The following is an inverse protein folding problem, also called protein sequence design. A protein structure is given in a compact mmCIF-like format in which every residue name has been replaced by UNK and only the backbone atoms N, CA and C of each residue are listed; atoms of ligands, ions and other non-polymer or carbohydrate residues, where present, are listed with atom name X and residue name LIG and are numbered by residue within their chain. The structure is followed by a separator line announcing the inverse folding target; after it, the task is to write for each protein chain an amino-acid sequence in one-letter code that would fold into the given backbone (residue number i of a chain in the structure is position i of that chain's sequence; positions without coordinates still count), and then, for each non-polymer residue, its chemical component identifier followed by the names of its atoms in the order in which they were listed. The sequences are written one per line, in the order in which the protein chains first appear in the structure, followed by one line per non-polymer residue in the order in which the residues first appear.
data_IF_923810330404
#
_entry.id   IF_923810330404
#
_cell.length_a   1.000
_cell.length_b   1.000
_cell.length_c   1.000
_cell.angle_alpha   90.00
_cell.angle_beta   90.00
_cell.angle_gamma   90.00
#
_symmetry.space_group_name_H-M   'P 1'
#
loop_
_entity.id
_entity.type
_entity.pdbx_description
1 polymer ?
#
# COMPACT_ATOMS: atom_id res chain seq x y z
N UNK A 1 -17.38 16.67 -8.39
CA UNK A 1 -16.33 16.91 -8.20
C UNK A 1 -16.60 18.11 -7.29
N UNK A 2 -16.10 17.95 -5.62
CA UNK A 2 -16.47 18.56 -4.92
C UNK A 2 -15.39 19.06 -3.54
N UNK A 3 -14.71 20.24 -3.62
CA UNK A 3 -13.12 20.45 -3.33
C UNK A 3 -13.76 20.50 -1.60
N UNK A 4 -13.11 20.57 -0.61
CA UNK A 4 -13.89 20.28 0.91
C UNK A 4 -14.50 21.67 1.06
N UNK A 5 -13.90 22.96 0.75
CA UNK A 5 -14.71 24.20 0.81
C UNK A 5 -15.65 24.23 0.15
N UNK A 6 -15.97 23.91 -0.90
CA UNK A 6 -17.51 23.86 -1.25
C UNK A 6 -18.50 22.70 -0.47
N UNK A 7 -18.08 22.00 -0.07
CA UNK A 7 -18.93 21.08 0.59
C UNK A 7 -18.91 21.51 1.95
N UNK A 8 -18.21 22.50 2.58
CA UNK A 8 -17.99 22.92 3.83
C UNK A 8 -19.55 24.20 2.95
N UNK A 9 -19.40 24.63 2.63
CA UNK A 9 -19.96 25.79 1.95
C UNK A 9 -21.72 24.70 2.04
N UNK A 10 -21.99 24.24 1.18
CA UNK A 10 -22.64 23.18 0.83
C UNK A 10 -23.63 23.08 1.72
N UNK A 11 -23.21 22.07 2.93
CA UNK A 11 -23.23 21.54 4.49
C UNK A 11 -23.92 22.58 4.85
N UNK A 12 -22.84 24.22 5.15
CA UNK A 12 -23.59 25.08 5.55
C UNK A 12 -24.72 25.82 5.52
N UNK A 13 -24.79 26.15 3.94
CA UNK A 13 -26.18 26.16 3.41
C UNK A 13 -27.18 25.54 3.32
N UNK A 14 -27.12 23.71 3.38
CA UNK A 14 -28.34 23.15 3.84
C UNK A 14 -28.31 23.30 6.02
N UNK A 15 -27.54 23.25 5.90
CA UNK A 15 -27.54 23.25 8.02
C UNK A 15 -28.69 24.94 8.35
N UNK A 16 -28.33 26.01 7.49
CA UNK A 16 -28.54 27.09 7.64
C UNK A 16 -30.61 27.34 7.38
N UNK A 17 -30.78 26.14 5.88
CA UNK A 17 -31.92 26.16 5.57
C UNK A 17 -33.03 25.52 6.70
N UNK A 18 -31.95 24.25 7.31
CA UNK A 18 -32.62 23.46 8.07
C UNK A 18 -33.06 23.47 9.40
N UNK A 19 -31.86 24.74 9.90
CA UNK A 19 -31.92 25.62 10.63
C UNK A 19 -32.69 27.24 10.75
N UNK A 20 -33.40 27.43 9.35
CA UNK A 20 -33.97 28.95 9.59
C UNK A 20 -34.24 29.44 10.45
N UNK A 21 -35.57 28.49 11.45
CA UNK A 21 -35.58 29.47 12.46
C UNK A 21 -34.80 29.98 13.63
N UNK A 22 -33.52 30.20 13.61
CA UNK A 22 -32.49 30.19 14.28
C UNK A 22 -32.31 31.75 13.92
N UNK A 23 -32.10 31.99 12.48
CA UNK A 23 -31.58 33.54 11.97
C UNK A 23 -32.20 34.30 12.08
N UNK A 24 -34.20 33.36 11.86
CA UNK A 24 -35.06 34.52 11.85
C UNK A 24 -35.62 35.28 13.58
N UNK A 25 -35.22 34.17 14.46
CA UNK A 25 -35.50 34.36 15.81
C UNK A 25 -34.34 35.80 16.22
N UNK A 26 -32.90 35.42 15.50
CA UNK A 26 -31.90 36.59 15.83
C UNK A 26 -32.58 37.65 15.38
N UNK A 27 -32.93 37.83 14.13
CA UNK A 27 -33.67 39.00 13.28
C UNK A 27 -34.65 39.49 13.89
N UNK A 28 -35.64 38.54 14.17
CA UNK A 28 -36.97 39.14 14.84
C UNK A 28 -36.56 39.99 16.77
N UNK A 29 -36.08 39.08 17.36
CA UNK A 29 -35.12 39.71 18.22
C UNK A 29 -34.45 40.67 18.34
N UNK A 30 -33.68 41.13 17.40
CA UNK A 30 -33.22 42.71 16.87
C UNK A 30 -34.02 43.23 16.43
N UNK A 31 -34.90 43.17 15.94
CA UNK A 31 -36.20 44.47 15.30
C UNK A 31 -36.80 44.43 16.93
N UNK A 32 -37.12 43.38 17.74
CA UNK A 32 -38.09 43.42 18.89
C UNK A 32 -37.25 44.53 20.07
N UNK A 33 -36.40 44.29 19.98
CA UNK A 33 -34.51 44.82 20.85
C UNK A 33 -35.00 46.54 20.21
N UNK A 34 -34.87 46.67 19.48
CA UNK A 34 -35.17 48.52 18.63
C UNK A 34 -36.21 48.75 18.94
N UNK A 35 -37.60 47.92 19.35
CA UNK A 35 -38.54 48.52 19.56
C UNK A 35 -38.72 48.62 20.96
N UNK A 36 -37.59 47.88 21.87
CA UNK A 36 -38.32 48.10 23.00
C UNK A 36 -38.70 47.39 24.23
N UNK A 37 -38.93 46.00 23.27
CA UNK A 37 -39.93 44.78 24.21
C UNK A 37 -38.67 43.93 24.79
N UNK A 38 -39.55 43.36 25.45
CA UNK A 38 -38.96 42.84 26.90
C UNK A 38 -38.51 41.42 26.81
N UNK A 39 -39.38 40.39 25.64
CA UNK A 39 -38.74 39.67 25.59
C UNK A 39 -37.57 39.11 24.20
N UNK A 40 -37.26 40.39 23.93
CA UNK A 40 -36.61 40.25 22.56
C UNK A 40 -34.94 40.11 22.96
N UNK A 41 -34.77 40.32 23.99
CA UNK A 41 -33.26 39.50 24.72
C UNK A 41 -33.38 37.74 24.58
N UNK A 42 -34.07 36.92 24.90
CA UNK A 42 -34.24 35.82 24.69
C UNK A 42 -34.58 35.15 23.71
N UNK A 43 -35.05 36.39 22.17
CA UNK A 43 -35.25 35.60 21.10
C UNK A 43 -33.48 35.97 19.99
N UNK A 44 -32.82 37.09 20.63
CA UNK A 44 -31.43 37.11 20.62
C UNK A 44 -30.56 36.59 20.85
N UNK A 45 -31.10 35.91 22.08
CA UNK A 45 -30.24 34.91 22.96
C UNK A 45 -29.73 33.86 22.69
N UNK A 46 -31.27 32.93 21.96
CA UNK A 46 -31.80 31.16 21.07
C UNK A 46 -30.57 31.70 20.28
N UNK A 47 -31.37 32.68 19.14
CA UNK A 47 -30.93 32.78 17.69
C UNK A 47 -29.45 32.98 17.53
N UNK A 48 -28.78 33.57 18.64
CA UNK A 48 -27.20 34.39 17.94
C UNK A 48 -26.17 32.90 19.03
N UNK A 49 -27.07 32.69 19.82
CA UNK A 49 -26.78 31.22 20.55
C UNK A 49 -26.54 29.70 19.84
N UNK A 50 -27.83 29.85 18.61
CA UNK A 50 -27.64 28.66 17.58
C UNK A 50 -27.12 28.98 16.44
N UNK A 51 -26.81 30.88 16.20
CA UNK A 51 -26.22 31.22 14.73
C UNK A 51 -25.11 30.66 14.75
N UNK A 52 -24.15 30.77 16.08
CA UNK A 52 -22.67 30.47 16.72
C UNK A 52 -22.87 29.01 16.52
N UNK A 53 -23.61 28.23 17.17
CA UNK A 53 -23.71 26.57 17.25
C UNK A 53 -24.12 26.03 15.70
N UNK A 54 -24.41 26.71 14.87
CA UNK A 54 -24.71 26.25 13.39
C UNK A 54 -23.04 25.58 12.84
N UNK A 55 -22.29 26.63 12.64
CA UNK A 55 -21.15 25.53 11.99
C UNK A 55 -20.32 24.62 12.80
N UNK A 56 -20.24 24.21 14.31
CA UNK A 56 -20.02 23.13 14.57
C UNK A 56 -20.43 21.71 14.40
N UNK A 57 -22.20 21.70 14.37
CA UNK A 57 -22.39 20.35 13.67
C UNK A 57 -22.06 20.17 11.62
N UNK A 58 -22.29 21.43 11.52
CA UNK A 58 -21.61 21.31 9.99
C UNK A 58 -20.15 20.83 9.50
N UNK A 59 -19.33 21.22 10.51
CA UNK A 59 -18.09 20.92 10.10
C UNK A 59 -17.84 19.23 11.08
N UNK A 60 -18.85 19.01 12.00
CA UNK A 60 -18.48 17.81 12.79
C UNK A 60 -19.03 16.93 11.45
N UNK A 61 -20.33 16.88 10.66
CA UNK A 61 -20.74 16.27 9.62
C UNK A 61 -19.66 16.29 8.78
N UNK A 62 -19.59 17.62 7.56
CA UNK A 62 -18.36 17.86 6.71
C UNK A 62 -17.51 16.81 7.16
N UNK A 63 -16.55 16.80 8.51
CA UNK A 63 -15.74 15.55 8.95
C UNK A 63 -15.89 14.37 8.87
N UNK A 64 -17.52 13.94 9.11
CA UNK A 64 -17.61 12.55 9.12
C UNK A 64 -18.10 12.05 7.46
N UNK A 65 -18.19 13.03 6.50
CA UNK A 65 -18.37 12.74 5.42
C UNK A 65 -17.48 13.29 4.43
N UNK A 66 -16.13 13.79 5.03
CA UNK A 66 -14.62 14.16 4.79
C UNK A 66 -13.58 13.85 5.23
N UNK A 67 -13.31 12.32 5.89
CA UNK A 67 -12.62 12.36 7.41
C UNK A 67 -10.88 12.88 6.25
N UNK A 68 -10.61 14.07 6.40
CA UNK A 68 -9.07 14.13 6.12
C UNK A 68 -8.06 13.07 7.20
N UNK A 69 -7.33 12.65 6.87
CA UNK A 69 -6.88 11.89 7.47
C UNK A 69 -5.41 12.67 8.22
N UNK A 70 -5.10 12.59 9.45
CA UNK A 70 -4.02 13.64 9.81
C UNK A 70 -3.32 12.25 10.56
N UNK A 71 -2.06 12.19 11.29
CA UNK A 71 -1.21 11.57 11.88
C UNK A 71 -1.87 11.33 13.26
N UNK A 72 -2.78 11.60 13.60
CA UNK A 72 -3.81 10.99 15.03
C UNK A 72 -4.59 10.07 14.27
N UNK A 73 -5.01 9.95 13.14
CA UNK A 73 -6.34 8.62 13.03
C UNK A 73 -5.98 7.22 13.25
N UNK A 74 -6.17 6.62 14.45
CA UNK A 74 -6.19 5.31 15.28
C UNK A 74 -7.44 4.75 14.97
N UNK A 75 -7.17 3.63 14.18
CA UNK A 75 -8.52 2.54 14.18
C UNK A 75 -8.82 1.98 15.40
N UNK A 76 -10.07 2.41 15.89
CA UNK A 76 -10.64 1.39 16.39
C UNK A 76 -10.64 -0.38 16.46
N UNK A 77 -10.37 -1.28 17.61
CA UNK A 77 -9.92 -2.25 17.42
C UNK A 77 -10.35 -3.09 16.42
N UNK A 78 -9.02 -3.75 16.21
CA UNK A 78 -8.96 -5.19 14.92
C UNK A 78 -7.14 -5.94 15.72
N UNK A 79 -7.49 -6.35 16.56
CA UNK A 79 -6.22 -7.14 18.00
C UNK A 79 -7.10 -8.43 17.16
N UNK A 80 -6.71 -8.26 15.52
CA UNK A 80 -5.79 -9.81 15.15
C UNK A 80 -4.77 -9.87 15.26
N UNK A 81 -3.42 -11.11 16.38
CA UNK A 81 -2.99 -11.21 16.29
C UNK A 81 -2.23 -12.50 14.48
N UNK A 82 -1.10 -11.33 13.97
CA UNK A 82 -0.46 -11.74 13.13
C UNK A 82 0.64 -12.02 13.30
N UNK A 83 1.37 -12.91 12.94
CA UNK A 83 2.93 -13.14 12.85
C UNK A 83 3.76 -12.41 12.11
N UNK A 84 5.47 -12.14 12.58
CA UNK A 84 5.99 -11.33 12.06
C UNK A 84 6.30 -11.94 10.16
N UNK A 85 5.95 -13.07 10.10
CA UNK A 85 6.08 -13.47 8.78
C UNK A 85 5.01 -13.28 7.71
N UNK A 86 3.20 -12.69 8.35
CA UNK A 86 2.52 -12.32 7.90
C UNK A 86 2.46 -11.32 7.38
N UNK A 87 1.94 -11.34 6.06
CA UNK A 87 1.27 -9.32 5.33
C UNK A 87 -0.14 -10.02 4.81
N UNK A 88 -1.31 -9.58 5.45
CA UNK A 88 -2.74 -9.60 4.59
C UNK A 88 -2.85 -8.05 3.88
N UNK A 89 -3.24 -8.37 3.09
CA UNK A 89 -3.99 -7.35 1.55
C UNK A 89 -4.92 -7.80 1.30
N UNK A 90 -5.97 -6.94 1.41
CA UNK A 90 -7.08 -6.90 1.02
C UNK A 90 -7.27 -5.97 0.01
N UNK A 91 -7.05 -6.46 -1.60
CA UNK A 91 -7.02 -5.58 -3.03
C UNK A 91 -8.48 -5.70 -3.15
N UNK A 92 -8.48 -4.45 -3.77
CA UNK A 92 -10.08 -4.56 -4.09
C UNK A 92 -10.73 -5.29 -5.59
N UNK A 93 -11.79 -5.95 -5.45
CA UNK A 93 -12.71 -6.80 -6.17
C UNK A 93 -12.47 -6.87 -7.70
N UNK A 94 -11.97 -8.05 -8.38
CA UNK A 94 -12.06 -7.79 -9.81
C UNK A 94 -13.14 -7.55 -10.52
N UNK A 95 -13.27 -7.63 -11.35
CA UNK A 95 -14.87 -7.31 -12.60
C UNK A 95 -15.27 -8.66 -11.86
N UNK A 96 -16.78 -9.38 -12.27
CA UNK A 96 -17.34 -10.12 -12.29
C UNK A 96 -16.51 -10.95 -13.54
N UNK A 97 -16.43 -12.33 -14.34
CA UNK A 97 -15.84 -12.70 -15.14
C UNK A 97 -17.12 -14.02 -15.31
N UNK A 98 -16.85 -13.98 -16.68
CA UNK A 98 -17.35 -15.05 -17.46
C UNK A 98 -17.52 -16.83 -17.38
N UNK A 99 -18.50 -17.23 -16.66
CA UNK A 99 -18.03 -18.72 -16.21
C UNK A 99 -17.13 -19.64 -16.77
N UNK A 100 -17.02 -19.54 -17.83
CA UNK A 100 -16.14 -20.22 -19.33
C UNK A 100 -14.97 -19.58 -19.30
N UNK A 101 -14.81 -18.32 -18.68
CA UNK A 101 -13.31 -18.27 -18.60
C UNK A 101 -12.63 -19.08 -17.51
N UNK A 102 -11.10 -18.91 -18.70
CA UNK A 102 -9.96 -19.78 -17.73
C UNK A 102 -9.26 -19.23 -17.15
N UNK A 103 -8.59 -19.71 -15.46
CA UNK A 103 -7.92 -18.76 -15.02
C UNK A 103 -6.05 -19.15 -14.74
N UNK A 104 -5.66 -18.61 -15.39
CA UNK A 104 -3.93 -18.90 -15.73
C UNK A 104 -2.67 -18.10 -15.48
N UNK A 105 -2.30 -18.33 -15.40
CA UNK A 105 -0.43 -17.37 -15.24
C UNK A 105 -0.12 -16.67 -16.26
N UNK A 106 0.12 -15.62 -16.36
CA UNK A 106 0.71 -14.84 -17.49
C UNK A 106 1.87 -13.82 -16.81
N UNK A 107 3.00 -13.79 -17.56
CA UNK A 107 4.29 -13.15 -17.00
C UNK A 107 4.61 -11.58 -17.62
N UNK A 108 4.57 -10.69 -16.81
CA UNK A 108 4.87 -9.33 -17.32
C UNK A 108 5.99 -9.34 -18.06
N UNK A 109 5.64 -8.85 -19.06
CA UNK A 109 7.15 -9.06 -20.35
C UNK A 109 7.67 -7.45 -20.22
N UNK A 110 6.95 -6.66 -19.97
CA UNK A 110 7.01 -5.16 -19.92
C UNK A 110 5.90 -4.13 -19.18
N UNK A 111 5.81 -3.13 -18.78
CA UNK A 111 5.30 -2.01 -18.48
C UNK A 111 5.96 -0.88 -18.52
N UNK A 112 5.04 0.05 -18.70
CA UNK A 112 4.72 1.60 -19.05
C UNK A 112 3.58 2.17 -18.44
N UNK A 113 3.50 3.14 -17.46
CA UNK A 113 2.66 3.84 -17.55
C UNK A 113 1.69 5.10 -18.44
N UNK A 114 1.01 4.86 -18.83
CA UNK A 114 0.19 5.63 -19.74
C UNK A 114 -0.34 6.66 -19.47
N UNK A 115 -1.55 6.75 -18.81
CA UNK A 115 -1.91 7.88 -17.94
C UNK A 115 -2.21 7.61 -16.40
N UNK A 116 -1.73 8.13 -15.54
CA UNK A 116 -2.32 8.77 -14.48
C UNK A 116 -2.55 10.42 -14.19
N UNK A 117 -3.78 10.65 -14.13
CA UNK A 117 -4.22 11.74 -14.20
C UNK A 117 -5.07 12.20 -12.99
N UNK A 118 -4.74 12.50 -11.60
CA UNK A 118 -5.83 12.69 -10.79
C UNK A 118 -6.47 14.62 -11.34
N UNK A 119 -7.65 14.14 -11.89
CA UNK A 119 -7.62 15.48 -12.56
C UNK A 119 -8.50 16.79 -11.49
N UNK A 120 -8.68 16.14 -10.40
CA UNK A 120 -8.89 16.80 -9.43
C UNK A 120 -7.43 17.63 -8.53
N UNK A 121 -7.51 18.83 -9.21
CA UNK A 121 -6.39 19.56 -7.99
C UNK A 121 -6.89 19.66 -6.46
N UNK A 122 -8.01 18.57 -5.75
CA UNK A 122 -8.17 18.65 -4.86
C UNK A 122 -7.27 17.58 -4.18
N UNK A 123 -6.56 17.96 -3.31
CA UNK A 123 -5.49 16.63 -2.60
C UNK A 123 -6.05 15.71 -2.13
N UNK A 124 -7.29 15.59 -2.28
CA UNK A 124 -7.89 14.64 -1.39
C UNK A 124 -9.54 14.31 -1.83
N UNK A 125 -9.85 13.04 -2.33
CA UNK A 125 -11.25 12.87 -2.88
C UNK A 125 -11.75 11.39 -2.16
N UNK A 126 -13.01 10.60 -2.24
CA UNK A 126 -13.83 10.11 -1.34
C UNK A 126 -15.20 9.52 -2.15
N UNK A 127 -14.95 8.34 -2.89
CA UNK A 127 -15.82 7.38 -3.17
C UNK A 127 -17.22 6.45 -2.69
N UNK A 128 -18.28 6.56 -3.34
CA UNK A 128 -19.05 5.20 -2.78
C UNK A 128 -18.70 4.12 -3.94
N UNK A 129 -19.02 3.15 -2.97
CA UNK A 129 -19.17 1.63 -3.96
C UNK A 129 -17.38 0.80 -3.33
N UNK A 130 -17.43 -0.32 -3.49
CA UNK A 130 -16.19 -1.41 -2.86
C UNK A 130 -15.78 -1.70 -3.87
N UNK A 131 -15.55 -0.87 -5.37
CA UNK A 131 -14.67 -0.74 -5.70
C UNK A 131 -13.67 0.19 -6.30
N UNK A 132 -12.55 -0.06 -6.99
CA UNK A 132 -11.82 0.88 -7.05
C UNK A 132 -12.03 2.11 -8.51
N UNK A 133 -11.45 3.57 -7.66
CA UNK A 133 -12.23 4.60 -8.85
C UNK A 133 -11.81 4.74 -9.73
N UNK A 134 -11.79 4.38 -11.18
CA UNK A 134 -11.25 4.49 -12.43
C UNK A 134 -10.31 5.74 -11.77
N UNK A 135 -10.78 6.64 -12.09
CA UNK A 135 -10.32 8.34 -12.53
C UNK A 135 -8.69 8.13 -11.40
N UNK A 136 -8.64 7.43 -10.27
CA UNK A 136 -7.37 7.25 -9.87
C UNK A 136 -6.67 6.31 -9.62
N UNK A 137 -6.93 5.56 -10.58
CA UNK A 137 -6.25 3.88 -10.86
C UNK A 137 -5.64 4.16 -12.12
N UNK A 138 -3.99 3.92 -11.92
CA UNK A 138 -3.36 4.10 -12.88
C UNK A 138 -3.43 3.41 -14.17
N UNK A 139 -3.42 3.71 -15.45
CA UNK A 139 -3.50 2.86 -16.47
C UNK A 139 -1.90 2.65 -17.23
N UNK A 140 -2.00 1.46 -17.03
CA UNK A 140 -0.30 0.51 -17.76
C UNK A 140 -0.60 0.29 -18.83
N UNK A 141 0.03 0.29 -19.51
CA UNK A 141 0.52 -0.46 -20.96
C UNK A 141 1.17 -1.88 -20.54
N UNK A 142 0.64 -2.83 -20.90
CA UNK A 142 1.80 -3.97 -20.43
C UNK A 142 1.94 -4.86 -21.64
N UNK A 143 2.85 -5.53 -21.78
CA UNK A 143 3.07 -6.98 -23.03
C UNK A 143 3.00 -8.09 -21.67
N UNK A 144 2.42 -8.92 -22.21
CA UNK A 144 2.08 -10.31 -21.31
C UNK A 144 2.30 -11.26 -22.11
N UNK A 145 2.94 -12.19 -21.25
CA UNK A 145 2.91 -13.68 -21.67
C UNK A 145 2.12 -14.90 -21.26
N UNK A 146 0.97 -15.39 -21.97
CA UNK A 146 0.00 -15.90 -21.33
C UNK A 146 0.36 -17.16 -21.24
N UNK A 147 0.20 -18.34 -20.20
CA UNK A 147 0.01 -19.54 -20.29
C UNK A 147 -0.98 -20.36 -20.61
N UNK A 148 -1.52 -20.62 -21.39
CA UNK A 148 -2.58 -21.31 -21.19
C UNK A 148 -2.93 -22.28 -21.12
N UNK A 149 -1.86 -23.07 -20.91
CA UNK A 149 -2.06 -24.68 -21.09
C UNK A 149 -1.75 -25.25 -19.64
N UNK A 150 -1.79 -26.58 -19.29
CA UNK A 150 -1.13 -27.03 -18.28
C UNK A 150 0.58 -27.62 -18.44
N UNK A 151 1.18 -26.87 -17.29
CA UNK A 151 2.60 -26.46 -17.77
C UNK A 151 3.96 -26.83 -18.82
N UNK A 152 3.13 -28.49 -18.99
CA UNK A 152 4.38 -29.61 -20.10
C UNK A 152 4.22 -29.17 -21.41
N UNK A 153 3.31 -28.22 -22.16
CA UNK A 153 3.14 -28.26 -23.24
C UNK A 153 3.85 -26.60 -24.00
N UNK A 154 4.85 -26.42 -24.32
CA UNK A 154 5.16 -24.88 -24.91
C UNK A 154 3.81 -24.18 -26.24
N UNK A 155 3.45 -25.21 -26.58
CA UNK A 155 2.18 -24.97 -27.65
C UNK A 155 1.39 -23.96 -27.32
N UNK A 156 0.92 -23.94 -25.39
CA UNK A 156 0.11 -22.96 -25.35
C UNK A 156 0.44 -22.05 -24.74
N UNK A 157 1.69 -21.45 -25.67
CA UNK A 157 1.61 -19.85 -24.73
C UNK A 157 1.36 -18.73 -26.09
N UNK A 158 1.12 -17.38 -25.69
CA UNK A 158 0.93 -16.67 -26.84
C UNK A 158 0.91 -15.12 -25.59
N UNK A 159 1.68 -13.79 -26.66
CA UNK A 159 2.05 -13.37 -25.95
C UNK A 159 0.79 -11.85 -26.49
N UNK A 160 -0.14 -10.94 -25.65
CA UNK A 160 -0.35 -9.54 -26.27
C UNK A 160 -0.24 -8.57 -25.25
N UNK A 161 -0.57 -7.47 -25.73
CA UNK A 161 0.00 -6.21 -25.09
C UNK A 161 -1.53 -5.43 -25.34
N UNK A 162 -1.82 -4.56 -24.07
CA UNK A 162 -3.03 -3.87 -23.93
C UNK A 162 -3.12 -2.79 -23.13
N UNK A 163 -3.55 -2.35 -22.40
CA UNK A 163 -3.97 -0.98 -21.50
C UNK A 163 -5.01 -1.76 -20.36
N UNK A 164 -4.87 -1.84 -19.10
CA UNK A 164 -5.28 -1.84 -18.15
C UNK A 164 -5.33 -0.81 -16.96
N UNK A 165 -5.98 -0.76 -16.22
CA UNK A 165 -6.34 -0.40 -14.82
C UNK A 165 -6.07 -1.12 -13.97
N UNK A 166 -4.88 -0.63 -13.21
CA UNK A 166 -4.09 -1.35 -12.13
C UNK A 166 -4.85 -0.70 -10.89
N UNK A 167 -5.47 -1.14 -9.80
CA UNK A 167 -5.79 -0.90 -8.40
C UNK A 167 -4.22 -0.91 -7.88
N UNK A 168 -4.08 0.61 -7.08
CA UNK A 168 -3.02 0.88 -6.37
C UNK A 168 -2.33 -0.32 -5.43
N UNK A 169 -3.28 -1.05 -4.50
CA UNK A 169 -2.52 -2.36 -3.91
C UNK A 169 -2.06 -3.53 -4.86
N UNK A 170 -1.83 -3.55 -5.79
CA UNK A 170 -1.84 -4.38 -7.05
C UNK A 170 -1.07 -3.89 -7.83
N UNK A 171 -0.04 -2.85 -7.38
CA UNK A 171 0.87 -2.90 -8.69
C UNK A 171 2.17 -3.52 -8.48
N UNK A 172 2.43 -3.78 -7.30
CA UNK A 172 3.39 -4.45 -6.80
C UNK A 172 3.27 -6.23 -7.67
N UNK A 173 2.15 -6.30 -7.88
CA UNK A 173 2.10 -7.30 -8.88
C UNK A 173 2.62 -7.49 -10.33
N UNK A 174 2.33 -6.25 -11.03
CA UNK A 174 3.02 -5.77 -12.43
C UNK A 174 4.95 -5.56 -12.31
N UNK A 175 5.25 -5.29 -11.38
CA UNK A 175 6.55 -4.73 -10.90
C UNK A 175 7.18 -6.03 -10.43
N UNK A 176 6.40 -7.46 -10.28
CA UNK A 176 6.98 -8.30 -9.63
C UNK A 176 6.82 -9.29 -10.83
N UNK A 177 6.03 -8.85 -12.03
CA UNK A 177 6.10 -10.03 -13.17
C UNK A 177 5.38 -11.19 -13.14
N UNK A 178 4.48 -11.12 -11.93
CA UNK A 178 3.51 -12.53 -12.41
C UNK A 178 1.96 -11.91 -11.94
N UNK A 179 1.10 -12.20 -13.07
CA UNK A 179 -0.10 -11.78 -13.28
C UNK A 179 -1.06 -13.32 -12.65
N UNK A 180 -2.13 -13.31 -12.47
CA UNK A 180 -3.15 -14.06 -12.36
C UNK A 180 -4.49 -13.69 -13.48
N UNK A 181 -4.32 -14.28 -15.10
CA UNK A 181 -5.18 -13.46 -15.62
C UNK A 181 -6.71 -14.71 -15.87
N UNK A 182 -7.77 -14.36 -16.42
CA UNK A 182 -8.89 -14.89 -16.60
C UNK A 182 -9.01 -14.75 -18.69
N UNK A 183 -8.64 -16.13 -19.29
CA UNK A 183 -9.03 -16.16 -20.60
C UNK A 183 -10.54 -16.73 -21.00
N UNK A 184 -10.89 -15.62 -21.57
CA UNK A 184 -12.63 -15.64 -21.72
C UNK A 184 -12.48 -16.12 -23.37
N UNK A 185 -12.59 -17.19 -24.14
CA UNK A 185 -12.68 -17.90 -25.21
C UNK A 185 -14.31 -17.20 -26.56
N UNK A 186 -15.21 -17.13 -25.30
CA UNK A 186 -16.57 -16.74 -25.81
C UNK A 186 -16.52 -15.15 -26.18
N UNK A 187 -15.23 -13.70 -25.33
CA UNK A 187 -15.10 -12.75 -25.83
C UNK A 187 -14.52 -12.45 -27.14
N UNK A 188 -14.40 -12.24 -27.89
CA UNK A 188 -13.41 -11.69 -29.24
C UNK A 188 -12.48 -10.90 -28.27
N UNK A 189 -11.05 -11.68 -28.76
CA UNK A 189 -10.01 -10.76 -28.47
C UNK A 189 -10.16 -9.88 -29.35
N UNK A 190 -8.98 -8.48 -29.27
CA UNK A 190 -8.64 -7.32 -30.20
C UNK A 190 -8.79 -7.93 -31.62
N UNK A 191 -9.60 -7.04 -32.66
CA UNK A 191 -9.92 -7.46 -33.73
C UNK A 191 -8.84 -7.27 -34.40
N UNK A 192 -7.86 -6.54 -33.66
CA UNK A 192 -6.39 -6.51 -34.74
C UNK A 192 -5.36 -7.40 -34.43
N UNK A 193 -5.37 -8.44 -33.43
CA UNK A 193 -4.80 -10.13 -33.46
C UNK A 193 -5.32 -10.89 -33.25
N UNK A 194 -6.14 -11.72 -34.27
CA UNK A 194 -6.36 -13.32 -34.66
C UNK A 194 -5.58 -13.97 -33.98
N UNK A 195 -4.74 -14.08 -33.30
CA UNK A 195 -3.63 -14.90 -32.50
C UNK A 195 -3.81 -14.99 -30.90
N UNK A 196 -4.89 -14.22 -30.63
CA UNK A 196 -5.17 -14.49 -29.39
C UNK A 196 -6.25 -15.32 -28.95
N UNK A 197 -6.32 -16.17 -28.91
CA UNK A 197 -7.81 -17.18 -28.51
C UNK A 197 -8.76 -16.29 -27.85
N UNK A 198 -8.70 -15.57 -27.31
CA UNK A 198 -9.85 -14.85 -26.15
C UNK A 198 -9.76 -13.41 -25.90
N UNK A 199 -10.46 -12.62 -24.67
CA UNK A 199 -10.20 -11.49 -24.13
C UNK A 199 -9.59 -12.10 -22.59
N UNK A 200 -8.25 -11.25 -22.69
CA UNK A 200 -7.52 -11.52 -21.11
C UNK A 200 -7.56 -10.69 -20.45
N UNK A 201 -7.83 -10.79 -19.46
CA UNK A 201 -8.09 -9.75 -18.36
C UNK A 201 -7.65 -9.88 -16.55
N UNK A 202 -6.57 -9.20 -16.30
CA UNK A 202 -5.98 -9.24 -15.01
C UNK A 202 -6.90 -9.44 -13.99
N UNK A 203 -6.57 -11.03 -12.71
CA UNK A 203 -7.57 -11.03 -11.41
C UNK A 203 -6.90 -10.63 -10.43
N UNK A 204 -6.56 -8.99 -10.91
CA UNK A 204 -5.67 -8.24 -9.40
C UNK A 204 -5.87 -9.00 -7.88
N UNK A 205 -6.75 -8.82 -7.18
CA UNK A 205 -6.45 -9.68 -6.30
C UNK A 205 -5.58 -11.32 -6.03
N UNK A 206 -6.20 -12.34 -6.91
CA UNK A 206 -4.87 -13.33 -7.36
C UNK A 206 -3.68 -13.18 -7.76
N UNK A 207 -3.26 -11.89 -8.36
CA UNK A 207 -2.28 -11.80 -9.28
C UNK A 207 -1.09 -10.94 -8.10
N UNK A 208 -1.96 -10.31 -7.05
CA UNK A 208 -1.29 -9.99 -5.69
C UNK A 208 -0.82 -10.63 -5.09
N UNK A 209 -1.32 -12.24 -4.90
CA UNK A 209 -1.28 -13.31 -3.98
C UNK A 209 -0.24 -14.29 -4.79
N UNK A 210 -0.20 -14.67 -5.92
CA UNK A 210 0.67 -14.83 -7.08
C UNK A 210 2.50 -14.12 -7.23
N UNK A 211 2.22 -12.90 -6.96
CA UNK A 211 3.43 -12.24 -7.00
C UNK A 211 3.85 -12.08 -5.54
N UNK A 212 3.35 -13.08 -4.82
CA UNK A 212 4.04 -12.99 -3.58
C UNK A 212 3.86 -11.92 -2.97
N UNK A 213 3.02 -10.54 -3.12
CA UNK A 213 3.09 -9.27 -2.02
C UNK A 213 2.39 -9.60 -1.53
N UNK A 214 0.88 -10.65 -1.38
CA UNK A 214 0.43 -11.27 0.34
C UNK A 214 0.85 -12.32 0.39
N UNK A 215 1.03 -12.69 1.60
CA UNK A 215 1.30 -14.24 2.30
C UNK A 215 -0.05 -15.10 2.03
N UNK A 216 0.58 -16.05 1.94
CA UNK A 216 -0.51 -17.15 1.40
C UNK A 216 0.09 -17.89 2.41
N UNK A 217 -1.18 -19.25 3.89
CA UNK A 217 -0.77 -20.00 4.47
C UNK A 217 -1.81 -20.83 4.10
N UNK A 218 -1.50 -22.50 4.25
CA UNK A 218 -2.98 -23.10 4.50
C UNK A 218 -2.80 -24.12 5.40
N UNK A 219 -3.58 -24.44 6.56
CA UNK A 219 -3.49 -24.91 7.35
C UNK A 219 -4.12 -26.77 7.23
N UNK A 220 -3.86 -27.44 6.70
CA UNK A 220 -4.22 -28.74 6.34
C UNK A 220 -5.52 -29.73 7.23
N UNK A 221 -5.84 -30.90 6.90
CA UNK A 221 -6.64 -31.53 7.58
C UNK A 221 -6.10 -31.76 8.89
N UNK A 222 -5.06 -32.22 9.20
CA UNK A 222 -4.38 -32.24 10.17
C UNK A 222 -3.48 -31.03 11.13
N UNK A 223 -4.01 -29.97 10.71
CA UNK A 223 -3.85 -28.77 11.36
C UNK A 223 -2.39 -28.25 11.32
N UNK A 224 -1.78 -28.64 10.04
CA UNK A 224 -0.25 -28.41 10.02
C UNK A 224 0.00 -27.20 8.83
N UNK A 225 0.35 -26.17 9.33
CA UNK A 225 0.24 -24.82 8.60
C UNK A 225 1.18 -24.98 7.43
N UNK A 226 0.87 -24.90 6.15
CA UNK A 226 2.04 -25.05 5.20
C UNK A 226 2.34 -23.73 4.28
N UNK A 227 3.07 -22.58 4.42
CA UNK A 227 3.31 -21.30 3.69
C UNK A 227 3.41 -21.87 1.91
N UNK A 228 2.04 -21.11 1.34
CA UNK A 228 2.37 -21.14 -0.08
C UNK A 228 2.81 -20.06 -0.89
N UNK A 229 2.99 -19.03 0.28
CA UNK A 229 4.31 -17.76 -0.40
C UNK A 229 4.64 -17.98 -2.01
N UNK A 230 4.57 -17.10 -2.55
CA UNK A 230 5.54 -17.53 -4.15
C UNK A 230 6.15 -18.88 -4.72
N UNK A 231 4.69 -19.65 -4.03
CA UNK A 231 4.71 -21.30 -5.14
C UNK A 231 4.00 -21.16 -6.01
N UNK A 232 4.35 -20.16 -7.45
CA UNK A 232 3.25 -20.01 -8.57
C UNK A 232 2.44 -21.27 -8.80
N UNK A 233 3.08 -22.59 -9.06
CA UNK A 233 2.20 -23.60 -9.28
C UNK A 233 1.39 -23.98 -8.51
N UNK A 234 1.54 -24.30 -7.59
CA UNK A 234 0.80 -24.86 -6.20
C UNK A 234 -0.27 -23.71 -6.05
N UNK A 235 0.06 -22.33 -5.87
CA UNK A 235 -1.08 -21.18 -5.75
C UNK A 235 -1.52 -21.31 -6.41
N UNK A 236 -1.51 -20.99 -8.46
CA UNK A 236 -2.91 -21.51 -9.27
C UNK A 236 -3.32 -22.42 -9.07
N UNK A 237 -2.89 -23.64 -8.68
CA UNK A 237 -3.88 -25.07 -8.69
C UNK A 237 -4.92 -24.73 -7.69
N UNK A 238 -4.20 -24.32 -6.31
CA UNK A 238 -5.55 -23.94 -5.06
C UNK A 238 -6.28 -22.70 -6.01
N UNK A 239 -5.75 -21.78 -6.40
CA UNK A 239 -6.72 -20.22 -7.08
C UNK A 239 -8.03 -21.13 -7.50
N UNK A 240 -7.50 -21.75 -8.79
CA UNK A 240 -8.70 -22.89 -9.79
C UNK A 240 -9.69 -24.05 -8.90
N UNK A 241 -9.11 -24.51 -7.91
CA UNK A 241 -10.01 -25.38 -6.95
C UNK A 241 -11.00 -24.24 -5.94
N UNK A 242 -10.49 -23.29 -5.68
CA UNK A 242 -11.06 -22.10 -4.94
C UNK A 242 -12.29 -21.44 -5.85
N UNK A 243 -11.83 -21.20 -7.03
CA UNK A 243 -13.01 -20.85 -8.05
C UNK A 243 -13.87 -21.69 -8.66
N UNK A 244 -13.69 -22.66 -8.96
CA UNK A 244 -14.70 -23.81 -8.93
C UNK A 244 -15.59 -23.73 -7.77
N UNK A 245 -15.71 -23.78 -6.70
CA UNK A 245 -16.29 -23.64 -5.22
C UNK A 245 -16.93 -22.48 -5.09
N UNK A 246 -16.57 -21.03 -6.38
CA UNK A 246 -17.44 -19.93 -5.87
C UNK A 246 -16.73 -18.82 -4.71
N UNK A 247 -15.13 -19.29 -4.75
CA UNK A 247 -14.59 -18.84 -3.67
C UNK A 247 -14.58 -19.32 -2.79
N UNK A 248 -13.64 -18.88 -1.52
CA UNK A 248 -12.76 -19.59 -0.66
C UNK A 248 -12.65 -18.83 0.56
N UNK A 249 -13.18 -18.16 1.20
CA UNK A 249 -12.58 -17.04 2.40
C UNK A 249 -11.32 -17.53 3.07
N UNK A 250 -10.32 -16.54 3.32
CA UNK A 250 -9.23 -16.40 4.04
C UNK A 250 -9.61 -15.44 4.89
N UNK A 251 -8.73 -16.14 6.20
CA UNK A 251 -8.99 -15.50 7.21
C UNK A 251 -7.65 -15.15 7.30
N UNK A 252 -7.22 -13.37 6.95
CA UNK A 252 -5.86 -12.54 6.72
C UNK A 252 -5.17 -13.26 5.71
N UNK A 253 -4.51 -13.96 5.98
CA UNK A 253 -3.30 -14.71 5.37
C UNK A 253 -3.46 -16.38 4.89
N UNK A 254 -4.44 -16.89 5.68
CA UNK A 254 -4.48 -18.28 6.00
C UNK A 254 -5.96 -18.86 5.41
N UNK A 255 -5.50 -20.01 4.84
CA UNK A 255 -7.21 -20.95 4.17
C UNK A 255 -6.92 -22.25 4.91
N UNK A 256 -8.02 -22.27 6.05
CA UNK A 256 -7.87 -23.25 6.78
C UNK A 256 -9.14 -24.93 6.03
N UNK A 257 -8.40 -25.70 5.82
CA UNK A 257 -8.98 -26.84 4.86
C UNK A 257 -10.27 -27.35 5.65
N UNK A 258 -10.20 -27.54 7.00
CA UNK A 258 -10.83 -28.65 7.77
C UNK A 258 -12.07 -27.45 8.08
N UNK A 259 -12.50 -26.12 8.20
CA UNK A 259 -13.73 -25.26 7.86
C UNK A 259 -14.29 -25.35 6.02
N UNK A 260 -14.26 -26.17 5.24
CA UNK A 260 -14.16 -26.11 3.89
C UNK A 260 -15.25 -27.68 3.63
N UNK A 261 -16.18 -27.08 2.82
CA UNK A 261 -16.65 -28.69 2.30
C UNK A 261 -15.44 -30.07 1.85
N UNK A 262 -15.65 -31.18 2.24
CA UNK A 262 -15.12 -32.18 2.00
C UNK A 262 -14.56 -32.60 0.83
N UNK A 263 -15.09 -32.53 -0.56
CA UNK A 263 -14.77 -32.52 -1.61
C UNK A 263 -14.07 -31.83 -1.72
N UNK A 264 -13.84 -30.36 -1.92
CA UNK A 264 -13.28 -28.95 -1.77
C UNK A 264 -11.86 -29.15 -1.20
N UNK A 265 -11.94 -29.99 0.34
CA UNK A 265 -10.63 -30.12 1.32
C UNK A 265 -9.96 -31.25 0.83
N UNK A 266 -10.22 -31.97 -0.06
CA UNK A 266 -9.90 -33.54 -0.60
C UNK A 266 -8.88 -32.87 -1.90
N UNK A 267 -9.44 -32.04 -2.50
CA UNK A 267 -8.67 -31.32 -4.01
C UNK A 267 -7.79 -30.80 -3.07
N UNK A 268 -8.09 -29.75 -2.10
CA UNK A 268 -6.80 -29.18 -1.80
C UNK A 268 -5.82 -29.88 -0.87
N UNK A 269 -5.72 -30.92 -0.58
CA UNK A 269 -5.14 -31.68 -0.49
C UNK A 269 -4.23 -32.52 -0.58
N UNK A 270 -5.00 -33.33 -2.15
CA UNK A 270 -4.41 -33.86 -3.47
C UNK A 270 -3.22 -32.61 -3.95
N UNK A 271 -3.58 -31.58 -4.34
CA UNK A 271 -2.25 -30.69 -4.44
C UNK A 271 -1.63 -30.46 -3.27
N UNK A 272 -1.59 -30.41 -2.11
CA UNK A 272 -0.36 -30.42 -1.04
C UNK A 272 0.30 -31.68 -1.17
N UNK A 273 -0.42 -32.88 -1.40
CA UNK A 273 0.46 -33.91 -1.33
C UNK A 273 1.66 -34.31 -2.36
N UNK A 274 0.88 -33.73 -3.50
CA UNK A 274 1.78 -33.59 -5.01
C UNK A 274 2.79 -32.87 -4.65
N UNK A 275 2.68 -31.52 -4.42
CA UNK A 275 3.59 -30.94 -3.63
C UNK A 275 4.91 -31.30 -2.59
N UNK A 276 4.59 -32.43 -1.97
CA UNK A 276 5.10 -33.23 -0.88
C UNK A 276 6.35 -33.78 -1.27
N UNK A 277 5.11 -34.47 -2.84
CA UNK A 277 6.27 -35.65 -3.52
C UNK A 277 6.95 -35.23 -4.79
N UNK A 278 6.57 -34.02 -5.07
CA UNK A 278 7.54 -33.11 -5.84
C UNK A 278 7.86 -31.46 -5.57
N UNK A 279 8.44 -31.18 -4.81
CA UNK A 279 8.29 -29.63 -3.92
C UNK A 279 9.13 -28.53 -4.84
N UNK A 280 7.85 -27.79 -5.17
CA UNK A 280 8.35 -26.26 -5.46
C UNK A 280 8.94 -25.50 -5.26
N UNK A 281 10.10 -24.85 -5.87
CA UNK A 281 10.77 -24.16 -5.88
C UNK A 281 10.10 -22.99 -5.43
N UNK A 282 10.46 -21.58 -4.25
CA UNK A 282 9.94 -20.43 -4.07
C UNK A 282 10.50 -19.75 -5.14
N UNK A 283 9.50 -19.26 -5.75
CA UNK A 283 10.01 -18.34 -6.72
C UNK A 283 10.94 -16.90 -6.68
N UNK A 284 11.51 -16.48 -7.34
CA UNK A 284 12.21 -15.31 -6.92
C UNK A 284 11.39 -14.29 -6.51
N UNK A 285 11.92 -13.24 -5.26
CA UNK A 285 11.10 -11.66 -5.18
C UNK A 285 10.89 -10.80 -6.27
N UNK A 286 11.50 -11.15 -6.90
CA UNK A 286 11.59 -10.02 -8.42
C UNK A 286 12.06 -11.34 -9.77
N UNK A 287 11.79 -11.29 -10.32
CA UNK A 287 11.91 -12.60 -11.97
C UNK A 287 12.68 -11.36 -12.77
N UNK A 288 13.95 -12.09 -13.23
CA UNK A 288 14.92 -11.70 -14.48
C UNK A 288 13.50 -10.18 -15.30
N UNK A 289 14.65 -9.21 -15.46
CA UNK A 289 13.60 -8.49 -16.47
C UNK A 289 12.65 -7.43 -15.78
N UNK A 290 12.80 -7.48 -14.37
CA UNK A 290 12.32 -6.76 -13.64
C UNK A 290 12.55 -4.91 -14.46
N UNK A 291 13.60 -4.51 -14.70
CA UNK A 291 13.62 -3.12 -14.88
C UNK A 291 12.81 -3.14 -16.36
N UNK A 292 12.51 -3.53 -17.22
CA UNK A 292 11.82 -3.66 -18.43
C UNK A 292 10.16 -3.48 -18.02
N UNK A 293 9.80 -3.57 -16.52
CA UNK A 293 8.33 -2.97 -15.61
C UNK A 293 8.58 -2.34 -14.37
N UNK A 294 9.06 -1.38 -14.47
CA UNK A 294 9.70 -0.53 -13.46
C UNK A 294 9.21 0.78 -13.29
N UNK A 295 8.12 0.50 -13.04
CA UNK A 295 6.85 1.60 -12.68
C UNK A 295 6.84 2.69 -11.62
N UNK A 296 7.85 2.47 -10.91
CA UNK A 296 8.02 3.29 -10.16
C UNK A 296 8.71 4.42 -10.24
N UNK A 297 9.18 4.96 -10.81
CA UNK A 297 9.32 6.51 -10.97
C UNK A 297 8.55 7.27 -11.76
N UNK A 298 7.67 6.90 -12.66
CA UNK A 298 6.44 7.05 -13.22
C UNK A 298 5.48 7.23 -12.28
N UNK A 299 5.10 7.03 -11.12
CA UNK A 299 4.19 6.57 -10.13
C UNK A 299 4.69 7.67 -8.83
N UNK A 300 3.54 8.99 -8.06
CA UNK A 300 3.36 9.47 -7.65
C UNK A 300 3.76 9.23 -6.24
N UNK A 301 5.26 9.87 -5.64
CA UNK A 301 5.22 9.45 -4.02
C UNK A 301 6.35 10.40 -3.57
N UNK A 302 6.72 10.17 -2.50
CA UNK A 302 7.94 11.39 -1.96
C UNK A 302 9.12 10.20 -2.93
N UNK A 303 10.59 11.03 -2.75
CA UNK A 303 11.64 11.17 -3.50
C UNK A 303 12.04 10.15 -2.32
N UNK A 304 13.16 8.73 -3.34
CA UNK A 304 13.89 8.61 -1.82
C UNK A 304 15.23 9.04 -1.57
N UNK A 305 15.51 9.11 -0.63
CA UNK A 305 16.54 9.78 0.23
C UNK A 305 16.72 9.14 1.67
N UNK A 306 18.19 9.87 2.33
CA UNK A 306 18.39 9.64 3.27
C UNK A 306 17.41 10.84 4.28
N UNK A 307 17.20 11.41 3.73
CA UNK A 307 16.11 12.56 4.71
C UNK A 307 16.24 13.30 5.14
N UNK A 308 15.37 14.39 5.72
CA UNK A 308 15.91 15.83 6.82
C UNK A 308 16.18 15.00 7.83
N UNK A 309 16.68 15.58 8.73
CA UNK A 309 17.02 15.63 10.40
C UNK A 309 17.26 16.91 10.80
N UNK A 310 16.68 16.80 12.05
CA UNK A 310 15.83 18.01 12.46
C UNK A 310 16.94 18.13 13.73
N UNK A 311 17.99 18.81 13.54
CA UNK A 311 19.14 18.94 15.07
C UNK A 311 18.60 19.17 16.50
N UNK A 312 17.43 19.79 16.37
CA UNK A 312 16.57 19.69 17.72
C UNK A 312 15.70 18.31 18.40
N UNK A 313 15.32 17.35 16.98
CA UNK A 313 14.79 16.38 17.36
C UNK A 313 16.10 15.17 17.87
N UNK A 314 16.90 14.68 16.74
CA UNK A 314 17.84 14.05 17.16
C UNK A 314 19.15 14.39 18.68
N UNK A 315 19.04 15.75 18.71
CA UNK A 315 19.33 16.44 20.51
C UNK A 315 18.37 16.02 21.69
N UNK A 316 17.21 15.88 21.88
CA UNK A 316 16.26 15.34 22.21
C UNK A 316 16.36 14.15 22.68
N UNK A 317 16.72 13.28 21.94
CA UNK A 317 16.93 11.80 21.78
C UNK A 317 15.40 11.20 21.42
N UNK A 318 15.47 11.87 20.04
CA UNK A 318 14.43 11.59 18.93
C UNK A 318 15.99 10.03 17.77
N UNK A 319 15.12 9.40 17.89
CA UNK A 319 15.53 8.43 16.66
C UNK A 319 14.34 7.68 15.77
N UNK A 320 15.14 7.07 14.84
CA UNK A 320 14.45 6.55 13.83
C UNK A 320 14.09 5.29 14.47
N UNK A 321 12.96 4.36 14.10
CA UNK A 321 12.57 3.05 14.25
C UNK A 321 12.05 2.55 13.45
N UNK A 322 12.55 0.84 13.35
CA UNK A 322 12.09 0.40 11.66
C UNK A 322 10.80 -0.32 12.22
N UNK A 323 9.66 0.03 11.25
CA UNK A 323 8.39 -0.84 11.58
C UNK A 323 8.13 -1.93 10.27
N UNK A 324 7.15 -2.59 10.56
CA UNK A 324 6.43 -3.58 9.47
C UNK A 324 4.91 -3.32 9.11
N UNK A 325 4.90 -3.51 7.66
CA UNK A 325 2.90 -3.83 7.64
C UNK A 325 2.93 -5.23 7.76
N UNK A 326 1.47 -5.35 8.58
CA UNK A 326 1.38 -6.43 8.67
C UNK A 326 -0.33 -7.00 8.28
N UNK A 327 -0.51 -5.64 7.99
CA UNK A 327 -1.71 -5.92 6.98
C UNK A 327 -2.20 -4.05 6.59
N UNK A 328 -2.72 -4.37 5.36
CA UNK A 328 -2.96 -3.24 4.64
C UNK A 328 -4.70 -3.52 3.92
N UNK A 329 -5.39 -2.77 4.11
CA UNK A 329 -7.25 -2.72 3.53
C UNK A 329 -7.45 -1.74 2.68
N UNK A 330 -7.74 -1.88 1.54
CA UNK A 330 -8.07 -0.62 0.56
C UNK A 330 -9.16 0.28 1.62
N UNK A 331 -9.13 1.36 1.21
CA UNK A 331 -10.67 2.81 2.18
C UNK A 331 -11.07 3.32 0.53
N UNK A 332 -12.58 3.82 0.56
CA UNK A 332 -12.19 4.56 -0.89
C UNK A 332 -11.91 6.05 -0.59
N UNK A 333 -10.64 6.21 -0.26
CA UNK A 333 -10.43 7.89 -0.18
C UNK A 333 -9.09 7.45 -1.06
N UNK A 334 -8.81 8.67 -1.79
CA UNK A 334 -7.55 9.04 -2.03
C UNK A 334 -6.91 10.42 -1.52
N UNK A 335 -5.53 10.58 -1.15
CA UNK A 335 -5.02 11.48 -1.03
C UNK A 335 -3.65 11.42 -1.42
N UNK A 336 -3.52 13.16 -1.65
CA UNK A 336 -1.92 13.52 -1.98
C UNK A 336 -1.33 12.71 -3.52
N UNK A 337 -0.47 11.65 -2.83
CA UNK A 337 0.21 10.57 -3.65
C UNK A 337 -0.29 9.40 -3.86
N UNK A 338 -1.35 8.91 -3.53
CA UNK A 338 -1.87 7.25 -3.02
C UNK A 338 -3.00 7.15 -2.63
N UNK A 339 -3.64 5.77 -2.40
CA UNK A 339 -4.57 5.54 -1.49
C UNK A 339 -4.36 5.81 -0.27
N UNK A 340 -5.82 6.11 0.23
CA UNK A 340 -5.71 5.90 2.17
C UNK A 340 -6.18 4.47 2.36
N UNK A 341 -5.03 4.18 3.21
CA UNK A 341 -5.26 2.48 3.27
C UNK A 341 -5.61 2.13 5.27
N UNK A 342 -6.03 1.54 5.62
CA UNK A 342 -6.73 1.20 7.04
C UNK A 342 -5.25 0.05 7.09
N UNK A 343 -4.42 -0.02 8.21
CA UNK A 343 -3.19 -0.39 7.71
C UNK A 343 -2.94 -1.24 9.51
N UNK A 344 -2.20 -2.36 9.83
CA UNK A 344 -1.35 -2.72 11.04
C UNK A 344 -0.07 -2.89 10.90
N UNK A 345 0.92 -1.65 11.95
CA UNK A 345 2.24 -1.73 11.71
C UNK A 345 2.68 -2.46 12.87
N UNK A 346 4.10 -3.76 12.97
CA UNK A 346 4.46 -4.19 13.90
C UNK A 346 5.67 -2.98 14.23
N UNK A 347 5.51 -2.18 15.42
CA UNK A 347 6.63 -1.59 15.65
C UNK A 347 7.74 -2.20 16.60
N UNK A 348 9.03 -1.50 16.02
CA UNK A 348 9.86 -2.26 16.85
C UNK A 348 11.00 -1.14 17.66
N UNK A 349 10.66 -0.95 18.75
CA UNK A 349 11.39 0.01 19.13
C UNK A 349 12.75 0.41 19.63
N UNK A 350 13.55 1.27 18.82
CA UNK A 350 14.81 1.10 19.92
C UNK A 350 15.51 0.78 21.05
N UNK A 351 14.69 1.24 21.90
CA UNK A 351 14.76 1.18 23.30
C UNK A 351 15.24 -0.44 23.90
N UNK A 352 14.93 -1.40 22.97
CA UNK A 352 14.73 -2.47 23.46
C UNK A 352 13.38 -3.16 24.14
N UNK A 353 12.09 -2.32 23.92
CA UNK A 353 10.75 -2.75 24.29
C UNK A 353 10.26 -3.54 23.30
N UNK A 354 9.64 -4.56 24.04
CA UNK A 354 9.17 -5.71 23.00
C UNK A 354 8.30 -5.03 22.16
N UNK A 355 8.76 -5.62 20.66
CA UNK A 355 7.62 -4.82 19.72
C UNK A 355 6.42 -4.77 20.11
N UNK A 356 5.21 -4.40 19.44
CA UNK A 356 4.23 -3.82 19.41
C UNK A 356 3.01 -3.34 17.99
N UNK A 357 1.99 -3.90 18.27
CA UNK A 357 1.05 -3.88 17.14
C UNK A 357 0.41 -2.64 16.87
N UNK A 358 0.58 -1.41 16.13
CA UNK A 358 -0.08 -0.05 16.06
C UNK A 358 -1.22 -0.21 14.86
N UNK A 359 -2.46 -0.03 14.87
CA UNK A 359 -3.44 -0.04 13.39
C UNK A 359 -3.46 2.02 13.42
N UNK A 360 -3.24 2.40 12.16
CA UNK A 360 -3.48 3.78 11.81
C UNK A 360 -4.09 3.69 10.57
N UNK A 361 -4.85 4.58 10.30
CA UNK A 361 -5.23 4.58 8.89
C UNK A 361 -3.72 5.93 8.07
N UNK A 362 -3.37 5.57 6.73
CA UNK A 362 -2.22 5.91 6.42
C UNK A 362 -2.59 6.24 4.50
N UNK A 363 -1.96 7.67 4.73
CA UNK A 363 -1.81 7.33 2.79
C UNK A 363 -0.66 6.76 2.30
N UNK A 364 -0.96 5.95 1.39
CA UNK A 364 0.84 4.98 1.15
C UNK A 364 0.91 5.46 -0.19
N UNK A 365 2.10 6.01 -0.68
CA UNK A 365 2.54 6.62 -1.59
C UNK A 365 2.54 5.23 -3.00
N UNK A 366 2.05 5.62 -3.95
CA UNK A 366 2.00 4.51 -5.47
C UNK A 366 3.32 4.06 -5.55
N UNK A 367 4.51 4.62 -5.80
CA UNK A 367 5.75 4.45 -5.91
C UNK A 367 5.97 3.55 -4.95
N UNK A 368 5.71 3.32 -2.96
CA UNK A 368 5.89 1.97 -2.40
C UNK A 368 4.86 1.09 -2.77
N UNK A 369 3.75 1.41 -3.19
CA UNK A 369 2.81 0.28 -3.35
C UNK A 369 3.47 -0.96 -4.80
N UNK A 370 4.04 0.12 -5.74
CA UNK A 370 4.82 -1.43 -6.69
C UNK A 370 5.66 -1.77 -6.11
N UNK A 371 6.60 -1.47 -5.09
CA UNK A 371 7.59 -2.48 -4.30
C UNK A 371 7.45 -2.78 -3.18
N UNK A 372 5.93 -3.45 -3.25
CA UNK A 372 5.27 -3.74 -1.66
C UNK A 372 6.05 -5.69 -2.05
N UNK A 373 6.21 -6.55 -2.96
CA UNK A 373 6.34 -7.56 -3.54
C UNK A 373 7.82 -7.37 -2.40
N UNK A 374 8.83 -6.79 -2.88
CA UNK A 374 9.80 -6.34 -2.14
C UNK A 374 10.13 -6.32 -1.11
N UNK A 375 9.72 -5.38 0.23
CA UNK A 375 9.53 -5.19 1.05
C UNK A 375 8.22 -4.93 1.65
N UNK A 376 8.07 -5.17 3.11
CA UNK A 376 6.99 -4.29 3.82
C UNK A 376 7.95 -3.40 4.97
N UNK A 377 8.85 -3.24 4.94
CA UNK A 377 9.39 -2.85 6.12
C UNK A 377 9.11 -0.71 5.78
N UNK A 378 9.30 -0.07 6.32
CA UNK A 378 8.92 1.34 6.69
C UNK A 378 10.08 1.21 8.31
N UNK A 379 10.22 3.08 7.99
CA UNK A 379 11.14 3.95 8.14
C UNK A 379 10.23 4.79 8.96
N UNK A 380 9.79 4.59 10.69
CA UNK A 380 9.17 5.60 11.27
C UNK A 380 10.43 6.65 12.13
N UNK A 381 9.48 7.91 12.07
CA UNK A 381 10.24 9.20 12.72
C UNK A 381 9.60 9.27 14.29
N UNK A 382 10.07 8.73 16.02
CA UNK A 382 9.66 8.64 16.51
C UNK A 382 9.75 9.84 17.32
N UNK A 383 8.70 10.73 18.05
CA UNK A 383 9.47 11.77 19.09
C UNK A 383 9.87 11.53 19.65
N UNK A 384 10.62 12.41 20.39
CA UNK A 384 11.57 12.30 21.65
C UNK A 384 10.92 11.78 23.18
N UNK A 385 9.38 11.90 23.25
CA UNK A 385 8.83 10.83 24.14
C UNK A 385 8.57 9.87 23.64
N UNK A 386 8.90 9.22 22.76
CA UNK A 386 8.75 7.90 22.67
C UNK A 386 7.24 7.60 22.01
N UNK A 387 6.23 8.33 22.14
CA UNK A 387 4.44 8.51 22.27
C UNK A 387 3.97 8.78 20.82
N UNK A 388 4.97 9.40 19.81
CA UNK A 388 4.32 9.33 18.66
C UNK A 388 5.33 8.67 17.19
N UNK A 389 4.49 8.47 16.47
CA UNK A 389 5.60 7.38 15.87
C UNK A 389 5.06 8.15 14.60
N UNK A 390 5.73 8.29 13.25
CA UNK A 390 5.28 8.85 11.72
C UNK A 390 5.99 7.92 10.45
N UNK A 391 5.84 7.52 9.82
CA UNK A 391 6.61 7.33 8.91
C UNK A 391 7.20 8.20 7.92
N UNK A 392 7.92 8.21 7.24
CA UNK A 392 9.30 8.69 7.14
C UNK A 392 8.89 7.82 5.15
N UNK A 393 8.20 8.59 4.64
CA UNK A 393 8.25 7.77 2.86
C UNK A 393 9.36 7.95 2.41
N UNK A 394 10.37 9.09 2.44
CA UNK A 394 11.43 9.64 2.06
C UNK A 394 12.81 8.25 2.00
N UNK A 395 12.70 7.95 3.30
CA UNK A 395 13.56 6.79 4.09
C UNK A 395 12.94 5.51 3.88
N UNK A 396 11.77 5.67 3.85
CA UNK A 396 11.04 4.22 3.58
C UNK A 396 10.87 3.76 1.94
N UNK A 397 10.93 4.61 1.02
CA UNK A 397 11.41 4.47 -0.23
C UNK A 397 12.49 4.49 -0.70
N UNK A 398 13.74 4.76 0.03
CA UNK A 398 15.32 4.56 0.02
C UNK A 398 14.97 3.22 0.82
N UNK A 399 14.76 2.42 1.69
CA UNK A 399 15.10 1.49 2.17
C UNK A 399 14.50 0.30 1.35
N UNK A 400 13.26 0.44 0.41
CA UNK A 400 13.02 -0.38 0.16
C UNK A 400 13.45 -0.43 -1.78
N UNK A 401 14.50 0.16 -1.93
CA UNK A 401 15.04 0.50 -3.39
C UNK A 401 14.37 0.75 -4.62
N UNK A 402 13.16 1.99 -4.45
CA UNK A 402 12.86 2.35 -5.20
C UNK A 402 13.11 3.61 -6.15
N UNK A 403 14.52 3.71 -5.44
CA UNK A 403 15.45 4.52 -6.21
C UNK A 403 17.14 4.44 -6.36
N UNK A 404 18.06 3.79 -6.59
CA UNK A 404 19.40 3.78 -6.84
C UNK A 404 20.09 4.74 -5.63
N UNK A 405 20.75 3.85 -4.92
CA UNK A 405 21.51 4.61 -3.25
C UNK A 405 23.18 4.46 -3.91
N UNK A 406 23.93 5.54 -3.05
CA UNK A 406 24.89 5.13 -3.92
C UNK A 406 25.77 6.18 -2.74
N UNK A 407 27.21 5.46 -2.54
CA UNK A 407 27.72 6.20 -1.01
C UNK A 407 29.07 6.34 -2.15
N UNK A 408 29.64 8.14 -2.17
CA UNK A 408 30.40 8.76 -2.77
C UNK A 408 31.79 8.61 -1.59
N UNK A 409 32.69 7.84 -1.95
CA UNK A 409 34.08 7.83 -0.61
C UNK A 409 34.98 9.28 -1.20
N UNK A 410 35.25 9.94 0.02
CA UNK A 410 36.35 11.12 0.22
C UNK A 410 37.50 11.22 -1.28
N UNK A 411 37.72 9.57 -1.28
CA UNK A 411 38.62 9.22 -2.56
C UNK A 411 37.58 9.62 -4.13
N UNK A 412 36.54 9.68 -4.00
CA UNK A 412 35.69 9.75 -5.32
C UNK A 412 34.97 8.60 -5.49
N UNK A 413 34.98 7.37 -5.27
CA UNK A 413 34.70 6.15 -5.61
C UNK A 413 33.14 6.03 -5.38
N UNK A 414 32.24 5.73 -6.27
CA UNK A 414 30.92 5.03 -6.33
C UNK A 414 31.16 3.87 -5.36
N UNK A 415 30.43 3.58 -4.89
CA UNK A 415 29.35 2.25 -3.84
C UNK A 415 28.01 2.16 -4.16
N UNK A 416 27.41 1.29 -4.73
CA UNK A 416 26.70 1.34 -4.95
C UNK A 416 25.91 0.71 -3.40
N UNK A 417 24.87 0.81 -2.92
CA UNK A 417 24.17 0.05 -1.62
C UNK A 417 22.52 0.12 -1.99
N UNK A 418 22.09 0.40 -3.21
CA UNK A 418 20.71 0.16 -3.24
C UNK A 418 20.06 -1.45 -2.78
N UNK A 419 20.73 -2.50 -2.95
CA UNK A 419 20.12 -3.74 -2.58
C UNK A 419 20.55 -4.31 -0.98
N UNK A 420 21.10 -3.43 -0.34
CA UNK A 420 22.10 -3.02 0.72
C UNK A 420 20.60 -2.78 1.91
N UNK A 421 19.92 -3.00 2.77
CA UNK A 421 18.74 -2.75 3.76
C UNK A 421 18.97 -2.32 4.82
N UNK A 422 20.27 -3.15 5.45
CA UNK A 422 20.64 -3.22 6.41
C UNK A 422 21.85 -2.45 6.60
N UNK A 423 22.80 -2.13 6.08
CA UNK A 423 23.24 -1.03 5.39
C UNK A 423 22.51 0.26 4.96
N UNK A 424 21.85 0.32 4.32
CA UNK A 424 20.72 1.83 4.46
C UNK A 424 20.66 1.87 5.84
N UNK A 425 19.73 1.01 6.43
CA UNK A 425 19.22 1.07 7.92
C UNK A 425 20.63 2.02 8.88
N UNK A 426 21.20 1.47 8.95
CA UNK A 426 23.05 1.64 9.95
C UNK A 426 23.32 2.93 9.28
N UNK A 427 23.42 3.74 8.12
CA UNK A 427 23.47 4.85 7.48
C UNK A 427 22.30 5.82 7.67
N UNK A 428 21.40 5.26 7.82
CA UNK A 428 20.14 6.25 8.15
C UNK A 428 20.53 6.67 9.69
N UNK A 429 20.56 5.55 10.68
CA UNK A 429 20.87 5.48 12.18
C UNK A 429 21.90 6.05 12.32
N UNK A 430 22.96 6.52 11.77
CA UNK A 430 24.56 6.90 11.91
C UNK A 430 23.83 8.66 11.76
N UNK A 431 23.04 9.11 10.12
CA UNK A 431 23.03 10.30 10.27
C UNK A 431 22.37 10.67 11.01
N UNK A 432 21.11 10.28 11.38
CA UNK A 432 20.28 10.58 12.47
C UNK A 432 20.73 10.89 14.11
N UNK A 433 21.68 10.06 14.47
CA UNK A 433 22.43 9.98 15.68
C UNK A 433 23.52 11.46 15.57
N UNK A 434 23.99 11.78 14.40
CA UNK A 434 24.75 12.58 14.09
C UNK A 434 24.12 13.94 13.80
N UNK A 435 22.67 14.18 13.21
CA UNK A 435 21.93 15.31 13.58
C UNK A 435 22.45 15.50 12.00
N UNK A 436 23.10 15.00 11.06
CA UNK A 436 23.23 15.02 9.33
C UNK A 436 22.00 14.99 8.91
N UNK A 437 21.73 16.22 7.59
CA UNK A 437 20.32 16.18 7.09
C UNK A 437 20.96 15.47 5.38
N UNK A 438 20.44 14.63 4.81
CA UNK A 438 20.84 14.51 3.18
C UNK A 438 19.15 13.79 2.73
N UNK A 439 18.75 14.81 1.90
CA UNK A 439 17.58 14.34 1.08
C UNK A 439 17.94 13.92 0.16
N UNK A 440 19.01 13.28 0.17
CA UNK A 440 19.23 13.15 -1.77
C UNK A 440 19.49 11.15 -1.70
N UNK A 441 19.27 10.86 -2.35
CA UNK A 441 19.75 9.07 -2.02
C UNK A 441 21.15 8.55 -2.38
N UNK A 442 21.76 9.61 -2.77
CA UNK A 442 23.20 9.58 -2.48
C UNK A 442 24.54 10.20 -1.41
N UNK A 443 25.15 10.10 -0.50
CA UNK A 443 26.23 10.36 0.43
C UNK A 443 27.38 10.51 -0.19
N UNK A 444 27.66 11.98 -0.57
CA UNK A 444 28.91 12.20 -1.06
C UNK A 444 29.55 12.75 0.14
N UNK A 445 30.52 12.22 0.57
CA UNK A 445 31.31 12.00 1.50
C UNK A 445 32.50 13.12 1.24
N UNK A 446 32.65 13.27 0.09
CA UNK A 446 33.80 14.97 -0.05
C UNK A 446 32.87 16.37 0.24
N UNK A 447 31.69 16.32 0.53
CA UNK A 447 31.06 17.41 1.23
C UNK A 447 31.14 17.95 2.21
N UNK A 448 31.67 19.09 2.61
CA UNK A 448 31.46 19.64 4.49
C UNK A 448 30.91 18.59 4.90
N UNK A 449 29.91 18.66 5.50
CA UNK A 449 28.85 18.08 6.51
C UNK A 449 29.13 16.98 6.91
N UNK A 450 29.28 16.21 5.63
CA UNK A 450 29.67 14.42 5.51
C UNK A 450 31.15 14.03 5.84
N UNK A 451 32.27 14.50 5.85
CA UNK A 451 33.61 14.77 5.86
C UNK A 451 33.75 13.98 7.42
N UNK A 452 33.34 15.42 8.28
CA UNK A 452 33.15 14.44 9.58
C UNK A 452 32.97 13.30 9.88
N UNK A 453 31.91 12.48 9.35
CA UNK A 453 31.15 11.05 9.50
C UNK A 453 32.02 10.30 8.60
N UNK A 454 32.73 10.67 7.77
CA UNK A 454 33.49 9.60 6.73
C UNK A 454 33.75 8.54 6.93
N UNK A 455 34.40 8.09 8.00
CA UNK A 455 35.06 7.23 8.73
C UNK A 455 33.86 6.39 9.34
N UNK A 456 33.24 6.73 10.12
CA UNK A 456 31.95 5.44 10.65
C UNK A 456 30.95 5.12 9.43
N UNK A 457 31.00 6.35 8.49
CA UNK A 457 30.06 5.87 7.13
C UNK A 457 30.58 4.55 6.61
N UNK A 458 32.10 4.79 5.96
CA UNK A 458 33.06 4.00 5.62
C UNK A 458 33.33 2.35 6.44
N UNK A 459 32.94 2.67 7.61
CA UNK A 459 33.28 1.21 8.67
C UNK A 459 31.33 0.69 8.49
N UNK A 460 30.34 1.73 8.73
CA UNK A 460 29.27 0.75 8.27
C UNK A 460 28.90 0.32 6.93
N UNK A 461 29.56 0.87 5.97
CA UNK A 461 29.31 0.22 4.79
C UNK A 461 30.39 -0.97 4.19
N UNK A 462 31.48 -1.07 4.70
CA UNK A 462 32.49 -2.47 5.39
C UNK A 462 31.75 -3.18 6.09
N UNK A 463 31.63 -3.02 7.50
CA UNK A 463 31.15 -3.58 8.51
C UNK A 463 30.35 -4.96 7.96
N UNK A 464 29.57 -4.59 7.28
CA UNK A 464 28.24 -5.25 6.82
C UNK A 464 28.43 -6.25 5.68
N UNK A 465 29.98 -6.16 4.99
CA UNK A 465 30.26 -6.95 3.88
C UNK A 465 30.89 -8.12 4.78
N UNK A 466 31.37 -8.07 6.22
CA UNK A 466 32.09 -9.17 6.29
C UNK A 466 31.47 -10.40 7.17
N UNK A 467 30.02 -9.61 7.74
CA UNK A 467 29.01 -10.71 8.37
C UNK A 467 28.18 -11.98 7.30
N UNK A 468 28.52 -11.05 6.06
CA UNK A 468 27.54 -11.31 4.94
C UNK A 468 28.69 -12.74 4.21
N UNK A 469 29.88 -13.06 4.75
CA UNK A 469 31.05 -13.68 4.65
C UNK A 469 30.98 -15.20 5.42
N UNK A 470 30.51 -15.19 6.39
CA UNK A 470 30.64 -15.60 7.40
C UNK A 470 29.30 -16.68 8.02
N UNK A 471 28.54 -16.25 7.55
CA UNK A 471 27.19 -16.91 7.44
C UNK A 471 26.40 -18.02 6.10
N UNK A 472 27.55 -18.43 5.57
CA UNK A 472 27.60 -19.55 4.19
C UNK A 472 28.90 -20.99 4.79
N UNK A 473 28.72 -21.14 5.92
CA UNK A 473 29.40 -22.56 6.28
C UNK A 473 28.22 -23.28 6.36
#
# INVERSE_FOLDING_TARGET
MRSYGRVVIGNLGCAVILCLPVPLAFLVGYSAWRAGEDWAWIALAIGGVGLVAIPLPTLRFTRRAFPRITRRDRLKDRSVPYGDDTFVLWAPRSEPSSVQARLVRADVLEASLVRYDPEGGAGFTTYGGGLSPDEFTPLVRMRLRVHDGDEAEVADRFETTGEWRVPSLCLSAVTAGRLAVLVDPGRPADPADPRVPGRVTPHWPRSALLAGTRTCRVIDLDGRPTDVTRRPVRQLRQMRISRAAGGIEMTGDTTDLRRLDPAVAARYTAVAEQDRAAPEDRAPVTEPGEESRWLVDSLPGEAAGFGPVGRRWSRRGGVLVRARFLQMTATNTFQSHGPVLDTVLRIHPADGTPAFDAARRLTVPMNYLAVLHRTREVVLYAAPNGRSFVVDWARTNLLAGTTAATVITPEGQELPVTERPDVIWALMNLLASRGISNPAPVLDLRKRPMSAASGAVMDAVRGSASEVGAGRG
#
